data_IF_658537233543
#
_entry.id   IF_658537233543
#
_cell.length_a   1.000
_cell.length_b   1.000
_cell.length_c   1.000
_cell.angle_alpha   90.00
_cell.angle_beta   90.00
_cell.angle_gamma   90.00
#
_symmetry.space_group_name_H-M   'P 1'
#
loop_
_entity.id
_entity.type
_entity.pdbx_description
1 polymer ?
#
# COMPACT_ATOMS: atom_id res chain seq x y z
N UNK A 1 -85.53 27.53 -16.32
CA UNK A 1 -84.19 28.15 -17.98
C UNK A 1 -83.12 26.57 -17.79
N UNK A 2 -83.40 25.61 -18.81
CA UNK A 2 -82.09 24.55 -19.35
C UNK A 2 -81.37 23.95 -18.37
N UNK A 3 -81.96 22.55 -17.97
CA UNK A 3 -81.03 21.29 -18.37
C UNK A 3 -79.78 21.67 -18.56
N UNK A 4 -79.14 20.38 -17.65
CA UNK A 4 -79.03 19.20 -18.29
C UNK A 4 -78.59 18.26 -16.96
N UNK A 5 -78.46 16.72 -17.37
CA UNK A 5 -77.60 15.31 -16.81
C UNK A 5 -76.32 15.78 -16.50
N UNK A 6 -76.40 14.47 -15.49
CA UNK A 6 -75.49 13.16 -15.68
C UNK A 6 -75.09 12.62 -14.44
N UNK A 7 -75.21 11.58 -14.07
CA UNK A 7 -75.57 10.56 -13.34
C UNK A 7 -73.73 10.40 -12.90
N UNK A 8 -73.52 10.00 -11.39
CA UNK A 8 -72.30 8.46 -11.46
C UNK A 8 -72.37 7.61 -9.98
N UNK A 9 -73.06 6.89 -9.78
CA UNK A 9 -73.04 6.14 -8.42
C UNK A 9 -71.01 5.84 -8.15
N UNK A 10 -70.79 5.86 -7.23
CA UNK A 10 -69.26 4.64 -6.43
C UNK A 10 -70.03 4.43 -5.09
N UNK A 11 -69.83 3.06 -4.81
CA UNK A 11 -69.92 2.61 -3.61
C UNK A 11 -68.70 2.55 -3.03
N UNK A 12 -69.19 3.22 -1.66
CA UNK A 12 -68.24 3.03 -0.03
C UNK A 12 -67.90 1.23 0.09
N UNK A 13 -66.67 0.66 -0.47
CA UNK A 13 -66.62 -0.57 -0.13
C UNK A 13 -65.48 -0.55 1.12
N UNK A 14 -66.07 -1.47 1.81
CA UNK A 14 -65.20 -1.45 3.30
C UNK A 14 -63.47 -1.92 3.35
N UNK A 15 -62.38 -1.48 4.26
CA UNK A 15 -61.50 -1.85 4.74
C UNK A 15 -60.88 -3.11 4.30
N UNK A 16 -59.55 -3.33 5.21
CA UNK A 16 -58.66 -4.51 5.31
C UNK A 16 -57.74 -4.43 3.77
N UNK A 17 -56.11 -4.45 3.60
CA UNK A 17 -55.40 -5.29 3.39
C UNK A 17 -54.06 -4.79 4.09
N UNK A 18 -53.65 -5.77 4.89
CA UNK A 18 -51.94 -5.89 5.17
C UNK A 18 -51.03 -5.10 4.98
N UNK A 19 -50.25 -4.09 6.00
CA UNK A 19 -49.01 -3.76 6.06
C UNK A 19 -48.17 -4.85 6.52
N UNK A 20 -47.57 -5.19 5.21
CA UNK A 20 -46.56 -6.01 5.03
C UNK A 20 -44.79 -4.79 5.59
N UNK A 21 -44.68 -4.89 6.79
CA UNK A 21 -43.51 -4.55 7.27
C UNK A 21 -42.05 -6.07 6.57
N UNK A 22 -41.39 -5.51 5.51
CA UNK A 22 -40.97 -5.81 4.89
C UNK A 22 -39.34 -5.05 5.93
N UNK A 23 -38.89 -5.81 7.34
CA UNK A 23 -37.66 -6.02 7.82
C UNK A 23 -36.46 -6.42 6.81
N UNK A 24 -35.96 -5.66 6.56
CA UNK A 24 -34.58 -6.15 5.51
C UNK A 24 -33.78 -6.29 6.67
N UNK A 25 -33.27 -7.98 6.43
CA UNK A 25 -32.33 -8.51 7.06
C UNK A 25 -30.76 -7.83 6.60
N UNK A 26 -30.12 -6.74 8.02
CA UNK A 26 -28.77 -6.28 7.98
C UNK A 26 -27.90 -7.97 8.59
N UNK A 27 -27.56 -8.63 7.42
CA UNK A 27 -26.45 -9.36 7.61
C UNK A 27 -25.29 -9.10 7.21
N UNK A 28 -24.74 -8.66 8.85
CA UNK A 28 -23.52 -8.38 8.85
C UNK A 28 -22.89 -9.76 10.13
N UNK A 29 -22.76 -10.76 9.17
CA UNK A 29 -22.60 -11.69 9.79
C UNK A 29 -21.13 -12.36 8.76
N UNK A 30 -19.73 -12.56 9.48
CA UNK A 30 -18.64 -13.58 9.21
C UNK A 30 -17.99 -13.37 8.01
N UNK A 31 -17.03 -12.21 8.03
CA UNK A 31 -15.77 -12.33 7.17
C UNK A 31 -14.72 -12.72 8.08
N UNK A 32 -14.90 -13.15 9.42
CA UNK A 32 -13.62 -13.36 10.67
C UNK A 32 -13.58 -14.95 10.83
N UNK A 33 -13.88 -15.61 10.15
CA UNK A 33 -13.87 -17.12 10.11
C UNK A 33 -13.27 -17.73 9.20
N UNK A 34 -13.26 -17.65 8.62
CA UNK A 34 -12.16 -18.81 7.15
C UNK A 34 -10.70 -17.86 7.05
N UNK A 35 -10.07 -19.04 7.63
CA UNK A 35 -8.60 -19.27 7.71
C UNK A 35 -7.59 -18.70 6.06
N UNK A 36 -8.08 -17.63 5.69
CA UNK A 36 -7.96 -17.12 4.47
C UNK A 36 -6.84 -16.37 5.07
N UNK A 37 -6.02 -16.28 3.98
CA UNK A 37 -4.62 -15.45 3.91
C UNK A 37 -4.93 -14.23 3.50
N UNK A 38 -4.88 -12.97 4.78
CA UNK A 38 -4.86 -11.67 4.40
C UNK A 38 -4.25 -11.50 2.73
N UNK A 39 -3.18 -11.89 2.13
CA UNK A 39 -2.36 -11.39 1.29
C UNK A 39 -3.71 -11.90 -0.33
N UNK A 40 -4.29 -12.75 0.29
CA UNK A 40 -5.23 -13.37 -1.36
C UNK A 40 -7.01 -12.10 -0.77
N UNK A 41 -7.21 -11.83 0.25
CA UNK A 41 -8.29 -11.03 0.80
C UNK A 41 -7.81 -9.51 0.17
N UNK A 42 -6.86 -9.01 0.11
CA UNK A 42 -5.96 -7.57 -0.13
C UNK A 42 -5.94 -7.31 -1.65
N UNK A 43 -5.55 -8.75 -1.92
CA UNK A 43 -5.15 -9.07 -3.62
C UNK A 43 -6.39 -9.25 -4.16
N UNK A 44 -7.53 -9.73 -3.80
CA UNK A 44 -8.67 -9.23 -4.55
C UNK A 44 -9.36 -8.07 -4.90
N UNK A 45 -8.80 -7.17 -4.48
CA UNK A 45 -9.64 -5.71 -4.29
C UNK A 45 -8.97 -4.74 -5.46
N UNK A 46 -10.21 -4.83 -6.25
CA UNK A 46 -9.95 -3.83 -7.38
C UNK A 46 -9.45 -2.45 -7.40
N UNK A 47 -10.26 -1.97 -6.52
CA UNK A 47 -10.47 -0.38 -6.00
C UNK A 47 -10.13 -0.18 -4.46
N UNK A 48 -9.92 1.26 -4.43
CA UNK A 48 -9.44 1.46 -3.28
C UNK A 48 -11.12 1.67 -2.23
N UNK A 49 -10.73 1.83 -0.67
CA UNK A 49 -11.76 2.38 0.22
C UNK A 49 -11.83 3.18 0.29
N UNK A 50 -13.73 4.18 -0.68
CA UNK A 50 -14.10 5.03 -0.17
C UNK A 50 -13.63 5.71 1.19
N UNK A 51 -12.81 6.26 1.40
CA UNK A 51 -12.20 6.91 2.98
C UNK A 51 -11.70 7.56 2.96
N UNK A 52 -11.46 8.83 4.06
CA UNK A 52 -10.44 9.95 4.21
C UNK A 52 -8.95 8.84 3.88
N UNK A 53 -7.83 8.93 3.39
CA UNK A 53 -6.56 8.87 3.00
C UNK A 53 -6.38 8.52 4.12
N UNK A 54 -5.66 6.75 4.86
CA UNK A 54 -5.27 7.29 6.32
C UNK A 54 -3.89 5.23 6.19
N UNK A 55 -3.21 5.82 6.96
CA UNK A 55 -1.88 4.16 6.99
C UNK A 55 -2.29 3.56 8.36
N UNK A 56 -3.08 2.29 8.47
CA UNK A 56 -2.87 2.04 9.44
C UNK A 56 -2.34 0.55 9.76
N UNK A 57 -1.25 0.82 10.99
CA UNK A 57 -0.62 -0.59 11.07
C UNK A 57 1.01 -0.13 11.07
N UNK A 58 1.82 -1.05 10.46
CA UNK A 58 2.93 -0.82 10.14
C UNK A 58 3.38 -1.30 8.68
N UNK A 59 4.41 -1.12 7.87
CA UNK A 59 4.96 -1.16 6.70
C UNK A 59 4.81 -2.57 6.19
N UNK A 60 5.18 -3.49 6.88
CA UNK A 60 4.60 -4.67 6.73
C UNK A 60 3.57 -5.64 7.71
N UNK A 61 2.68 -4.84 8.23
CA UNK A 61 1.72 -5.16 8.87
C UNK A 61 0.65 -4.50 9.09
N UNK A 62 -0.13 -4.17 8.14
CA UNK A 62 -1.63 -2.94 7.83
C UNK A 62 -1.62 -2.86 6.57
N UNK A 63 -2.74 -2.17 6.78
CA UNK A 63 -3.82 -1.72 5.15
C UNK A 63 -3.64 -0.24 4.87
N UNK A 64 -4.13 0.23 4.06
CA UNK A 64 -4.24 1.79 3.55
C UNK A 64 -5.98 2.28 3.20
N UNK A 65 -6.42 3.01 4.36
CA UNK A 65 -7.82 3.78 3.76
C UNK A 65 -7.69 4.73 2.33
N UNK A 66 -8.38 4.71 1.93
CA UNK A 66 -8.42 6.54 0.77
C UNK A 66 -7.31 6.31 0.06
N UNK A 67 -6.69 5.15 -0.49
CA UNK A 67 -5.79 4.98 -1.22
C UNK A 67 -6.11 5.69 -2.89
N UNK A 68 -4.95 6.47 -3.05
CA UNK A 68 -4.75 7.28 -4.54
C UNK A 68 -4.12 6.00 -5.44
N UNK A 69 -4.53 6.29 -6.68
CA UNK A 69 -3.76 6.00 -7.32
C UNK A 69 -2.70 7.06 -8.20
N UNK A 70 -1.49 7.25 -8.93
CA UNK A 70 -0.78 8.08 -9.66
C UNK A 70 -1.21 7.42 -11.07
N UNK A 71 -0.96 8.40 -12.14
CA UNK A 71 -1.50 7.74 -13.13
C UNK A 71 -0.25 7.03 -13.71
N UNK A 72 -1.10 6.02 -14.61
CA UNK A 72 0.08 5.10 -15.40
C UNK A 72 0.89 5.76 -15.97
N UNK A 73 0.95 7.26 -16.52
CA UNK A 73 1.62 7.72 -17.31
C UNK A 73 1.72 9.31 -17.22
N UNK A 74 2.86 9.73 -16.60
CA UNK A 74 3.21 10.94 -16.27
C UNK A 74 3.85 11.96 -17.40
N UNK A 75 4.95 13.10 -17.69
CA UNK A 75 5.61 13.79 -17.94
C UNK A 75 7.02 13.17 -17.77
N UNK A 76 7.39 12.90 -16.69
CA UNK A 76 8.42 12.20 -16.28
C UNK A 76 8.63 10.81 -15.56
N UNK A 77 7.44 10.14 -15.91
CA UNK A 77 7.00 9.35 -15.49
C UNK A 77 6.38 7.92 -16.06
N UNK A 78 6.79 6.71 -16.04
CA UNK A 78 5.84 5.57 -16.54
C UNK A 78 6.03 4.72 -14.97
N UNK A 79 4.63 3.91 -15.09
CA UNK A 79 4.23 3.23 -13.90
C UNK A 79 4.40 1.74 -14.96
N UNK A 80 5.07 0.27 -14.10
CA UNK A 80 5.41 -0.64 -14.51
C UNK A 80 4.45 -1.56 -14.18
N UNK A 81 4.35 -2.94 -14.75
CA UNK A 81 3.69 -3.90 -14.43
C UNK A 81 2.13 -3.86 -13.92
N UNK A 82 2.10 -3.05 -14.77
CA UNK A 82 0.27 -2.21 -14.62
C UNK A 82 -0.88 -3.70 -14.09
N UNK A 83 -0.56 -4.67 -14.97
CA UNK A 83 -1.47 -5.80 -14.70
C UNK A 83 -1.46 -6.37 -12.56
N UNK A 84 -0.56 -5.87 -12.02
CA UNK A 84 -0.44 -6.04 -10.51
C UNK A 84 -1.54 -4.93 -9.96
N UNK A 85 -1.41 -4.30 -10.73
CA UNK A 85 -2.59 -3.23 -9.57
C UNK A 85 -2.27 -2.94 -8.26
N UNK A 86 -0.64 -2.34 -8.90
CA UNK A 86 0.07 -1.51 -7.70
C UNK A 86 0.73 -0.19 -7.07
N UNK A 87 -0.15 0.68 -8.04
CA UNK A 87 0.23 1.85 -8.34
C UNK A 87 -0.47 2.98 -7.35
N UNK A 88 -1.20 2.15 -6.08
CA UNK A 88 -1.76 2.59 -4.99
C UNK A 88 -0.71 3.38 -3.70
N UNK A 89 -0.74 4.77 -2.99
CA UNK A 89 -0.43 4.87 -1.82
C UNK A 89 -1.17 6.15 -1.18
N UNK A 90 -0.62 6.11 -0.20
CA UNK A 90 -1.13 7.57 0.48
C UNK A 90 -1.15 8.96 -0.16
N UNK A 91 -1.88 9.54 -0.62
CA UNK A 91 -1.59 11.10 -1.15
C UNK A 91 -0.23 11.73 -1.11
N UNK A 92 0.60 11.80 0.27
CA UNK A 92 1.59 12.31 0.52
C UNK A 92 2.73 11.23 -0.11
N UNK A 93 2.72 9.86 -0.66
CA UNK A 93 3.49 9.02 -1.35
C UNK A 93 3.51 9.34 -2.87
N UNK A 94 2.18 9.91 -2.83
CA UNK A 94 2.09 10.03 -4.50
C UNK A 94 2.83 11.67 -5.09
N UNK A 95 2.24 12.14 -4.18
CA UNK A 95 2.82 13.71 -4.20
C UNK A 95 4.17 13.96 -4.35
N UNK A 96 5.10 13.15 -2.99
CA UNK A 96 6.29 12.73 -3.47
C UNK A 96 6.60 12.18 -3.98
N UNK A 97 6.24 10.99 -5.05
CA UNK A 97 6.33 10.34 -6.31
C UNK A 97 6.48 11.41 -7.44
N UNK A 98 5.84 11.76 -7.53
CA UNK A 98 5.64 13.22 -8.62
C UNK A 98 6.64 14.21 -8.77
N UNK A 99 6.57 14.98 -7.39
CA UNK A 99 7.84 15.68 -7.18
C UNK A 99 8.81 15.43 -7.34
N UNK A 100 9.51 13.88 -6.61
CA UNK A 100 10.73 13.22 -7.60
C UNK A 100 11.17 12.93 -8.20
N UNK A 101 10.17 12.49 -9.51
CA UNK A 101 9.91 12.44 -10.89
C UNK A 101 10.35 13.77 -11.41
N UNK A 102 9.77 14.52 -11.11
CA UNK A 102 10.38 15.96 -12.08
C UNK A 102 11.36 16.67 -11.60
N UNK A 103 11.81 16.49 -10.38
CA UNK A 103 13.70 16.99 -9.78
C UNK A 103 14.56 15.61 -10.21
N UNK A 104 14.35 14.74 -10.33
CA UNK A 104 15.19 13.72 -11.23
C UNK A 104 15.63 14.04 -12.51
N UNK A 105 14.60 14.78 -13.56
CA UNK A 105 14.83 15.03 -14.58
C UNK A 105 15.71 16.55 -14.31
N UNK A 106 14.89 17.30 -13.87
CA UNK A 106 14.96 18.83 -14.05
C UNK A 106 16.74 19.06 -13.01
N UNK A 107 16.90 18.71 -12.18
CA UNK A 107 17.84 18.68 -11.38
C UNK A 107 19.08 17.85 -11.48
N UNK A 108 19.43 16.55 -12.05
CA UNK A 108 19.87 16.19 -12.41
C UNK A 108 20.90 15.06 -13.45
N UNK A 109 19.25 15.38 -14.60
CA UNK A 109 19.43 15.06 -15.73
C UNK A 109 18.65 13.84 -16.10
N UNK A 110 18.00 13.08 -14.93
CA UNK A 110 17.82 11.53 -15.23
C UNK A 110 16.34 11.32 -16.12
N UNK A 111 16.60 10.21 -16.90
CA UNK A 111 15.62 11.15 -18.25
C UNK A 111 14.29 10.70 -17.36
N UNK A 112 13.89 10.41 -16.68
CA UNK A 112 12.31 9.89 -16.00
C UNK A 112 12.18 8.73 -15.11
N UNK A 113 11.52 8.36 -14.41
CA UNK A 113 11.23 7.53 -13.23
C UNK A 113 10.26 5.95 -13.94
N UNK A 114 11.34 4.76 -14.07
CA UNK A 114 10.47 3.70 -14.11
C UNK A 114 9.71 2.94 -12.90
N UNK A 115 7.98 3.72 -12.22
CA UNK A 115 7.68 2.87 -11.11
C UNK A 115 7.10 1.31 -10.95
N UNK A 116 7.97 1.26 -9.83
CA UNK A 116 7.41 -0.05 -9.78
C UNK A 116 6.11 -0.29 -9.17
N UNK A 117 6.31 -1.36 -7.90
CA UNK A 117 5.22 -1.21 -6.71
C UNK A 117 5.16 -0.17 -5.16
N UNK A 118 3.97 0.13 -5.38
CA UNK A 118 3.57 1.20 -4.51
C UNK A 118 2.67 0.63 -3.24
N UNK A 119 2.07 -0.17 -3.78
CA UNK A 119 0.62 -0.42 -2.86
C UNK A 119 -0.53 -1.27 -3.56
N UNK A 120 -1.09 -2.26 -3.06
CA UNK A 120 -2.23 -2.39 -3.65
C UNK A 120 -3.68 -1.29 -3.27
N UNK A 121 -4.79 -1.39 -3.70
CA UNK A 121 -5.53 -0.42 -3.57
C UNK A 121 -5.87 -0.37 -2.38
N UNK A 122 -6.17 -1.02 -1.69
CA UNK A 122 -6.40 -1.10 -0.09
C UNK A 122 -4.90 -1.32 0.86
N UNK A 123 -4.18 -1.14 -0.16
CA UNK A 123 -2.45 -2.15 1.13
C UNK A 123 -2.83 -3.34 1.31
N UNK A 124 -2.41 -3.80 2.63
CA UNK A 124 -2.28 -5.01 2.90
C UNK A 124 -1.22 -5.79 2.30
N UNK A 125 -1.16 -6.93 3.10
CA UNK A 125 -0.22 -7.91 2.19
C UNK A 125 -0.14 -8.28 0.66
N UNK A 126 0.72 -8.20 0.13
CA UNK A 126 0.78 -8.65 -1.65
C UNK A 126 1.13 -9.96 -1.43
N UNK A 127 0.45 -10.48 -2.75
CA UNK A 127 -0.34 -11.65 -3.22
C UNK A 127 1.61 -12.07 -3.63
N UNK A 128 2.07 -11.28 -3.82
CA UNK A 128 3.72 -11.55 -4.77
C UNK A 128 4.76 -10.54 -4.49
N UNK A 129 6.04 -10.59 -4.11
CA UNK A 129 6.96 -9.87 -4.00
C UNK A 129 7.60 -9.06 -2.45
N UNK A 130 6.83 -8.23 -2.36
CA UNK A 130 7.89 -7.23 -1.18
C UNK A 130 7.00 -7.58 0.19
N UNK A 131 7.17 -7.96 1.42
CA UNK A 131 6.69 -8.03 2.32
C UNK A 131 6.06 -7.06 3.18
N UNK A 132 6.36 -5.47 2.66
CA UNK A 132 6.14 -4.37 2.85
C UNK A 132 5.41 -4.16 1.88
N UNK A 133 5.35 -2.60 1.88
CA UNK A 133 4.37 -1.78 0.86
C UNK A 133 2.55 -1.78 1.15
N UNK A 134 2.27 -2.57 3.08
CA UNK A 134 0.82 -2.73 2.94
C UNK A 134 -0.06 -1.42 3.29
N UNK A 135 0.95 -0.37 3.19
CA UNK A 135 0.28 0.93 4.41
C UNK A 135 0.35 2.18 3.33
N UNK A 136 0.74 1.81 2.44
CA UNK A 136 0.47 3.11 1.12
C UNK A 136 2.11 4.29 1.24
N UNK A 137 2.66 4.15 1.92
CA UNK A 137 4.19 4.30 2.66
C UNK A 137 5.48 4.13 2.04
N UNK A 138 5.46 3.35 0.37
CA UNK A 138 6.69 2.68 -0.14
C UNK A 138 6.53 2.48 -1.08
N UNK A 139 7.55 2.83 -1.91
CA UNK A 139 7.60 2.93 -3.56
C UNK A 139 9.03 2.26 -4.26
N UNK A 140 8.56 1.44 -4.88
CA UNK A 140 9.95 1.66 -5.66
C UNK A 140 9.96 2.31 -6.96
N UNK A 141 11.24 2.34 -7.23
CA UNK A 141 12.03 2.96 -8.51
C UNK A 141 12.87 2.38 -8.95
N UNK A 142 12.34 1.74 -10.54
CA UNK A 142 13.77 0.81 -11.28
C UNK A 142 14.84 2.02 -10.94
N UNK A 143 15.89 1.12 -10.92
CA UNK A 143 17.41 1.91 -11.52
C UNK A 143 17.58 1.84 -13.19
N UNK A 144 16.75 0.97 -13.86
CA UNK A 144 16.64 1.33 -15.33
C UNK A 144 16.57 3.18 -15.81
N UNK A 145 17.05 3.85 -16.28
CA UNK A 145 16.48 4.73 -17.07
C UNK A 145 15.02 4.73 -17.87
N UNK A 146 14.19 5.59 -17.82
CA UNK A 146 13.46 5.81 -18.74
C UNK A 146 13.73 6.15 -20.08
N UNK A 147 12.91 5.08 -20.67
CA UNK A 147 13.40 5.54 -22.39
C UNK A 147 12.60 6.83 -23.17
N UNK A 148 12.37 7.57 -23.87
CA UNK A 148 12.90 8.65 -24.63
C UNK A 148 11.17 8.34 -25.44
N UNK A 149 10.15 7.74 -24.96
CA UNK A 149 8.70 7.02 -26.11
C UNK A 149 8.14 6.08 -24.50
N UNK A 150 6.71 7.07 -24.68
CA UNK A 150 5.62 5.68 -23.87
C UNK A 150 6.09 4.68 -24.50
N UNK A 151 6.32 3.75 -22.94
CA UNK A 151 6.09 2.28 -23.71
C UNK A 151 4.92 2.13 -23.43
N UNK A 152 4.03 0.76 -24.24
CA UNK A 152 3.35 0.31 -24.41
C UNK A 152 3.35 -0.76 -23.47
N UNK A 153 1.56 -1.00 -22.95
CA UNK A 153 0.93 -2.36 -21.86
C UNK A 153 2.16 -3.60 -22.00
N UNK A 154 2.01 -4.03 -23.05
CA UNK A 154 2.74 -5.46 -22.84
C UNK A 154 4.39 -4.87 -22.59
N UNK A 155 5.32 -4.29 -22.78
CA UNK A 155 6.35 -3.57 -22.50
C UNK A 155 6.87 -3.39 -21.33
N UNK A 156 5.38 -3.13 -20.44
CA UNK A 156 5.58 -2.64 -19.21
C UNK A 156 5.64 -3.70 -18.21
N UNK A 157 4.91 -5.15 -18.92
CA UNK A 157 5.13 -6.34 -18.68
C UNK A 157 6.25 -7.34 -18.68
N UNK A 158 6.60 -6.85 -19.62
CA UNK A 158 7.59 -8.25 -20.23
C UNK A 158 9.16 -6.88 -19.93
N UNK A 159 9.38 -6.36 -20.07
CA UNK A 159 10.74 -5.06 -19.91
C UNK A 159 11.64 -5.85 -18.77
N UNK A 160 12.44 -6.39 -18.51
CA UNK A 160 13.56 -6.49 -17.35
C UNK A 160 13.99 -5.14 -16.70
N UNK A 161 13.98 -5.08 -15.50
CA UNK A 161 15.12 -4.26 -14.91
C UNK A 161 16.19 -4.56 -14.97
N UNK A 162 17.51 -3.04 -15.17
CA UNK A 162 18.68 -3.95 -15.33
C UNK A 162 19.36 -4.21 -13.92
N UNK A 163 20.18 -5.04 -13.60
CA UNK A 163 20.68 -5.27 -12.45
C UNK A 163 21.69 -4.28 -12.16
N UNK A 164 21.99 -3.62 -11.35
CA UNK A 164 23.44 -2.73 -11.17
C UNK A 164 24.84 -3.57 -10.63
N UNK A 165 24.48 -4.99 -10.91
CA UNK A 165 25.23 -6.27 -10.15
C UNK A 165 26.09 -6.39 -11.34
N UNK A 166 27.35 -6.81 -11.28
CA UNK A 166 28.28 -8.21 -12.01
C UNK A 166 27.63 -9.42 -11.41
N UNK A 167 26.72 -10.15 -12.53
CA UNK A 167 26.26 -11.39 -11.52
C UNK A 167 27.40 -12.65 -11.55
N UNK A 168 28.87 -12.16 -11.90
CA UNK A 168 29.59 -13.30 -12.11
C UNK A 168 30.43 -13.12 -10.38
N UNK A 169 30.30 -12.06 -9.81
CA UNK A 169 31.19 -11.76 -9.05
C UNK A 169 30.59 -11.55 -7.45
N UNK A 170 30.32 -11.85 -6.34
CA UNK A 170 29.92 -11.46 -5.25
C UNK A 170 29.69 -10.00 -4.89
N UNK A 171 28.27 -9.62 -4.69
CA UNK A 171 28.28 -8.30 -3.86
C UNK A 171 28.87 -6.73 -4.43
N UNK A 172 29.14 -7.44 -6.43
CA UNK A 172 30.19 -6.20 -6.60
C UNK A 172 28.96 -5.57 -7.70
N UNK A 173 29.49 -4.18 -7.97
CA UNK A 173 28.92 -3.31 -9.01
C UNK A 173 29.44 -3.60 -10.41
N UNK A 174 28.57 -3.90 -11.18
CA UNK A 174 28.72 -3.54 -13.00
C UNK A 174 29.25 -2.48 -12.99
N UNK A 175 30.53 -1.90 -13.79
CA UNK A 175 30.92 -1.07 -13.84
C UNK A 175 30.28 -0.29 -15.37
N UNK A 176 29.62 -1.27 -16.17
CA UNK A 176 29.79 -0.99 -17.30
C UNK A 176 28.14 -0.40 -16.94
N UNK A 177 27.62 -0.15 -16.56
CA UNK A 177 26.10 -0.17 -16.12
C UNK A 177 25.89 0.92 -15.29
N UNK A 178 26.45 0.86 -14.02
CA UNK A 178 26.81 2.03 -12.76
C UNK A 178 27.03 2.90 -13.92
N UNK A 179 26.24 4.46 -13.27
CA UNK A 179 27.18 5.42 -13.57
C UNK A 179 26.68 6.69 -11.86
N UNK A 180 27.42 7.69 -12.05
CA UNK A 180 27.29 8.41 -11.17
C UNK A 180 25.87 9.20 -11.22
N UNK A 181 25.20 9.19 -12.38
CA UNK A 181 24.02 9.42 -11.97
C UNK A 181 22.70 8.59 -11.56
N UNK A 182 22.84 7.19 -11.32
CA UNK A 182 22.47 6.39 -10.21
C UNK A 182 22.85 6.90 -8.44
N UNK A 183 24.14 7.47 -8.96
CA UNK A 183 24.03 7.71 -7.10
C UNK A 183 23.70 9.07 -6.89
N UNK A 184 23.62 9.98 -7.99
CA UNK A 184 22.33 11.18 -7.45
C UNK A 184 21.23 11.10 -7.33
N UNK A 185 20.31 10.27 -8.45
CA UNK A 185 18.92 9.34 -8.10
C UNK A 185 18.84 9.11 -6.26
N UNK A 186 19.91 8.13 -5.84
CA UNK A 186 19.32 7.51 -4.95
C UNK A 186 19.38 8.69 -3.96
N UNK A 187 20.22 9.56 -4.00
CA UNK A 187 20.85 10.38 -2.71
C UNK A 187 19.77 11.15 -2.98
N UNK A 188 18.99 11.57 -4.01
CA UNK A 188 18.27 13.34 -4.29
C UNK A 188 16.58 12.18 -3.62
N UNK A 189 16.66 10.92 -3.73
CA UNK A 189 15.17 9.83 -3.14
C UNK A 189 15.67 10.51 -1.03
N UNK A 190 16.69 10.33 -1.14
CA UNK A 190 16.92 10.20 0.63
C UNK A 190 16.65 11.52 1.13
N UNK A 191 17.11 12.64 0.04
CA UNK A 191 17.33 14.25 1.00
C UNK A 191 15.70 14.76 1.22
N UNK A 192 14.62 14.18 0.65
CA UNK A 192 13.73 14.68 1.27
C UNK A 192 13.04 14.71 2.64
N UNK A 193 12.89 15.45 3.21
CA UNK A 193 12.27 15.67 4.97
C UNK A 193 11.33 14.52 5.12
N UNK A 194 10.57 13.89 4.03
CA UNK A 194 9.30 13.05 4.51
C UNK A 194 9.91 11.82 4.16
N UNK A 195 10.92 11.47 3.14
CA UNK A 195 11.63 10.08 3.61
C UNK A 195 12.84 9.85 4.77
N UNK A 196 12.13 8.53 4.96
CA UNK A 196 12.78 7.95 6.08
C UNK A 196 14.01 7.28 6.13
N UNK A 197 13.50 6.30 4.63
CA UNK A 197 14.55 5.35 4.62
C UNK A 197 14.34 5.36 3.16
N UNK A 198 15.67 4.86 2.42
CA UNK A 198 16.00 4.45 0.84
C UNK A 198 16.46 2.97 0.71
N UNK A 199 16.18 1.94 0.76
CA UNK A 199 16.79 0.44 0.65
C UNK A 199 17.04 0.11 -0.88
N UNK A 200 18.72 -0.22 -0.70
CA UNK A 200 19.52 -0.71 -1.59
C UNK A 200 20.02 -2.04 -1.62
N UNK A 201 20.37 -2.45 -2.70
CA UNK A 201 21.76 -3.45 -2.21
C UNK A 201 22.97 -3.69 -1.43
N UNK A 202 23.40 -4.20 -0.94
CA UNK A 202 24.60 -3.89 -0.19
C UNK A 202 25.85 -3.27 -0.90
N UNK A 203 26.20 -4.25 -2.03
CA UNK A 203 27.22 -3.29 -2.96
C UNK A 203 26.94 -1.44 -3.71
N UNK A 204 25.51 -1.43 -3.76
CA UNK A 204 25.30 -0.10 -3.93
C UNK A 204 25.44 0.67 -3.09
N UNK A 205 25.07 0.45 -1.78
CA UNK A 205 25.38 1.57 -0.54
C UNK A 205 26.91 1.08 -0.06
N UNK A 206 27.79 0.38 -0.40
CA UNK A 206 29.25 0.46 -0.45
C UNK A 206 29.84 1.74 -1.39
N UNK A 207 29.00 0.99 -2.88
CA UNK A 207 29.38 2.28 -3.92
C UNK A 207 29.29 3.54 -3.72
N UNK A 208 28.21 3.87 -2.94
CA UNK A 208 28.06 5.49 -2.38
C UNK A 208 28.66 5.72 -1.91
N UNK A 209 29.01 4.85 -0.19
CA UNK A 209 29.71 5.35 0.34
C UNK A 209 31.99 5.33 -0.15
N UNK A 210 31.88 4.70 -0.71
CA UNK A 210 33.11 5.08 -1.17
C UNK A 210 33.38 6.04 -2.55
N UNK A 211 32.05 6.32 -2.95
CA UNK A 211 32.34 7.26 -4.25
C UNK A 211 31.19 8.73 -4.07
N UNK A 212 30.36 8.99 -3.34
CA UNK A 212 29.98 9.79 -2.90
C UNK A 212 30.71 11.11 -2.04
N UNK A 213 30.27 11.98 -3.48
CA UNK A 213 31.47 13.50 -2.61
C UNK A 213 29.96 14.53 -2.90
N UNK A 214 28.97 14.47 -2.62
CA UNK A 214 27.77 15.42 -2.19
C UNK A 214 27.71 15.31 -0.96
N UNK A 215 26.96 16.26 -0.30
CA UNK A 215 26.22 15.97 1.23
C UNK A 215 25.72 14.78 1.50
N UNK A 216 25.99 14.56 2.59
CA UNK A 216 26.27 12.70 3.08
C UNK A 216 25.59 12.80 4.28
N UNK A 217 24.51 13.73 4.86
CA UNK A 217 23.87 14.01 5.85
C UNK A 217 22.20 12.67 5.64
N UNK A 218 22.31 12.54 4.35
CA UNK A 218 21.20 11.76 3.68
C UNK A 218 21.97 10.57 3.98
N UNK A 219 22.75 10.32 3.73
CA UNK A 219 23.26 9.21 3.65
C UNK A 219 23.17 7.95 4.62
N UNK A 220 23.02 8.41 5.99
CA UNK A 220 22.78 7.08 6.55
C UNK A 220 21.00 6.60 6.26
N UNK A 221 20.17 7.06 5.68
CA UNK A 221 18.87 7.02 5.07
C UNK A 221 18.63 6.41 4.15
N UNK A 222 20.12 5.83 3.26
CA UNK A 222 20.23 4.76 2.86
C UNK A 222 20.60 3.13 3.38
N UNK A 223 19.88 2.27 3.76
CA UNK A 223 20.26 1.35 4.07
C UNK A 223 20.10 0.21 3.26
N UNK A 224 21.24 -0.68 3.55
CA UNK A 224 21.09 -1.90 2.94
C UNK A 224 20.51 -3.12 3.20
N UNK A 225 19.72 -3.66 2.25
CA UNK A 225 18.73 -4.84 2.06
C UNK A 225 19.18 -5.85 0.99
N UNK A 226 18.45 -7.12 1.24
CA UNK A 226 18.71 -8.54 0.02
C UNK A 226 18.23 -7.81 -0.75
N UNK A 227 18.42 -8.39 -2.17
CA UNK A 227 18.09 -7.62 -3.61
C UNK A 227 17.70 -6.29 -3.87
N UNK A 228 17.14 -5.40 -4.15
CA UNK A 228 17.52 -4.50 -4.94
C UNK A 228 18.49 -4.07 -5.02
N UNK A 229 19.12 -4.58 -6.48
CA UNK A 229 20.35 -4.46 -7.00
C UNK A 229 19.84 -3.84 -8.55
N UNK A 230 18.31 -4.11 -8.92
CA UNK A 230 17.85 -3.23 -10.06
C UNK A 230 16.94 -1.99 -9.91
N UNK A 231 16.06 -2.15 -8.85
CA UNK A 231 15.27 -0.84 -7.75
C UNK A 231 16.09 -0.61 -6.74
N UNK A 232 15.47 0.65 -5.75
CA UNK A 232 15.80 1.21 -4.79
C UNK A 232 14.29 1.30 -4.00
N UNK A 233 14.13 1.13 -2.60
CA UNK A 233 12.88 1.63 -2.43
C UNK A 233 12.58 2.70 -1.28
N UNK A 234 12.01 3.37 -1.51
CA UNK A 234 11.56 4.57 -0.85
C UNK A 234 10.66 4.38 0.28
N UNK A 235 10.69 4.46 1.55
CA UNK A 235 9.75 4.66 2.69
C UNK A 235 9.77 6.04 2.94
N UNK A 236 8.65 6.13 3.29
CA UNK A 236 8.37 7.66 4.31
C UNK A 236 7.85 7.26 5.32
N UNK A 237 7.64 8.86 6.25
CA UNK A 237 6.90 8.70 7.86
C UNK A 237 5.70 8.15 7.63
N UNK A 238 5.39 7.81 8.99
CA UNK A 238 4.12 8.23 8.70
C UNK A 238 3.20 9.27 8.72
N UNK A 239 2.24 9.99 8.04
CA UNK A 239 2.00 10.98 7.63
C UNK A 239 1.10 12.02 9.15
N UNK A 240 1.42 13.27 9.30
CA UNK A 240 0.38 13.47 9.93
C UNK A 240 -1.19 13.20 10.34
N UNK A 241 -1.29 12.89 11.12
CA UNK A 241 -3.05 13.02 11.55
C UNK A 241 -3.23 11.29 11.32
N UNK A 242 -2.25 10.38 10.79
CA UNK A 242 -2.77 8.72 10.79
C UNK A 242 -2.32 8.22 11.71
N UNK A 243 -3.44 8.60 12.94
CA UNK A 243 -2.96 7.55 14.48
C UNK A 243 -2.91 6.02 14.77
N UNK A 244 -3.26 5.83 13.48
CA UNK A 244 -3.10 4.02 13.46
C UNK A 244 -2.13 3.95 12.66
N UNK A 245 -1.20 4.72 12.13
CA UNK A 245 0.17 4.29 11.64
C UNK A 245 1.61 4.29 12.73
N UNK A 246 1.98 3.10 12.83
CA UNK A 246 3.21 3.07 13.02
C UNK A 246 4.42 2.81 12.74
N UNK A 247 5.27 4.01 13.23
CA UNK A 247 6.95 4.95 12.95
C UNK A 247 7.77 3.50 13.38
N UNK A 248 8.78 3.65 12.56
CA UNK A 248 9.65 2.72 12.61
C UNK A 248 10.65 3.39 13.41
N UNK A 249 12.11 2.36 14.19
CA UNK A 249 12.46 3.27 14.81
C UNK A 249 13.63 3.84 14.03
N UNK A 250 14.19 5.35 14.76
CA UNK A 250 15.47 6.37 14.27
C UNK A 250 16.25 5.92 13.45
N UNK A 251 16.55 6.18 12.26
CA UNK A 251 18.00 5.97 11.68
C UNK A 251 19.19 6.21 12.49
N UNK A 252 20.05 4.47 12.61
CA UNK A 252 21.39 5.31 13.71
C UNK A 252 22.06 6.39 13.28
N UNK A 253 22.80 7.20 14.02
CA UNK A 253 23.37 8.40 13.64
C UNK A 253 24.81 8.01 12.63
N UNK A 254 24.99 8.74 11.79
CA UNK A 254 26.41 8.64 10.99
C UNK A 254 25.43 8.36 9.79
N UNK A 255 26.46 7.96 8.64
CA UNK A 255 26.39 7.26 7.65
C UNK A 255 25.55 6.21 6.99
N UNK A 256 26.11 5.32 7.98
CA UNK A 256 25.63 3.95 7.63
C UNK A 256 27.11 2.75 6.74
N UNK A 257 28.20 3.93 6.84
CA UNK A 257 29.25 3.27 5.90
C UNK A 257 30.68 3.00 7.56
N UNK A 258 30.23 2.44 8.14
CA UNK A 258 30.89 1.23 9.19
C UNK A 258 30.72 0.12 9.37
N UNK A 259 31.11 -0.76 10.39
CA UNK A 259 30.94 -2.33 10.66
C UNK A 259 29.99 -2.62 10.22
N UNK A 260 28.67 -1.68 10.50
CA UNK A 260 27.16 -2.19 9.82
C UNK A 260 26.86 -2.61 8.52
N UNK A 261 27.71 -1.51 8.02
CA UNK A 261 27.66 -2.10 6.46
C UNK A 261 28.91 -3.22 5.80
N UNK A 262 30.08 -3.45 6.50
CA UNK A 262 31.16 -4.59 6.73
C UNK A 262 30.53 -6.06 6.81
N UNK A 263 29.29 -5.50 7.86
CA UNK A 263 28.84 -7.19 7.91
C UNK A 263 28.05 -7.64 7.06
N UNK A 264 27.49 -7.16 6.04
CA UNK A 264 26.88 -7.50 4.80
C UNK A 264 27.99 -8.38 3.64
N UNK A 265 28.79 -8.42 3.92
CA UNK A 265 30.22 -8.53 3.29
C UNK A 265 30.89 -9.81 3.75
N UNK A 266 29.77 -10.33 4.68
CA UNK A 266 30.83 -11.51 5.20
C UNK A 266 30.02 -12.50 4.82
N UNK A 267 30.15 -13.71 5.54
CA UNK A 267 29.25 -14.71 4.89
C UNK A 267 27.72 -15.05 5.80
N UNK A 268 27.98 -14.58 7.08
CA UNK A 268 26.88 -14.31 7.87
C UNK A 268 25.17 -14.10 7.81
N UNK A 269 25.04 -13.10 7.10
CA UNK A 269 24.11 -12.53 6.20
C UNK A 269 23.26 -13.54 5.35
N UNK A 270 24.24 -14.63 4.79
CA UNK A 270 24.11 -15.51 3.70
C UNK A 270 23.88 -17.35 4.02
N UNK A 271 24.38 -16.88 4.72
CA UNK A 271 24.50 -18.47 6.50
C UNK A 271 23.06 -19.23 6.06
N UNK A 272 22.63 -20.80 5.01
CA UNK A 272 21.63 -21.03 5.56
C UNK A 272 21.12 -21.45 7.28
N UNK A 273 20.21 -21.37 7.08
CA UNK A 273 19.35 -22.05 8.90
C UNK A 273 20.09 -23.13 8.58
N UNK A 274 20.95 -23.59 9.71
CA UNK A 274 20.97 -25.31 10.28
C UNK A 274 19.76 -25.59 10.43
N UNK A 275 19.45 -26.47 9.62
CA UNK A 275 18.53 -27.71 9.98
C UNK A 275 19.14 -28.82 11.58
N UNK A 276 18.24 -29.07 12.26
CA UNK A 276 18.62 -29.97 13.20
C UNK A 276 18.43 -31.10 12.67
N UNK A 277 18.95 -32.38 12.45
CA UNK A 277 18.22 -33.86 12.19
C UNK A 277 17.03 -34.22 12.78
N UNK A 278 16.84 -34.69 11.51
CA UNK A 278 14.62 -34.96 12.45
C UNK A 278 13.94 -33.68 12.17
N UNK A 279 14.44 -32.74 12.28
CA UNK A 279 13.64 -31.12 12.55
C UNK A 279 12.52 -31.13 11.02
N UNK A 280 11.40 -31.22 11.15
CA UNK A 280 10.32 -31.34 10.13
C UNK A 280 10.01 -29.82 9.81
N UNK A 281 10.05 -29.49 8.31
CA UNK A 281 9.66 -27.75 7.69
C UNK A 281 8.95 -27.70 8.70
N UNK A 282 8.70 -26.23 9.23
CA UNK A 282 8.15 -25.69 9.70
C UNK A 282 6.50 -25.01 8.89
N UNK A 283 5.05 -25.67 8.96
CA UNK A 283 4.40 -25.22 8.40
C UNK A 283 4.54 -24.06 8.01
N UNK A 284 4.04 -23.22 6.88
CA UNK A 284 3.99 -21.94 6.38
C UNK A 284 2.68 -21.14 6.97
N UNK A 285 3.46 -20.68 7.66
CA UNK A 285 1.82 -19.82 8.49
C UNK A 285 1.91 -18.00 7.72
N UNK A 286 0.40 -17.97 7.10
CA UNK A 286 0.17 -16.92 6.16
C UNK A 286 -0.50 -15.69 7.55
N UNK A 287 0.15 -14.48 7.55
CA UNK A 287 -0.73 -13.73 8.38
C UNK A 287 -2.17 -13.63 7.21
N UNK A 288 -3.41 -13.53 8.61
CA UNK A 288 -4.62 -13.76 8.17
C UNK A 288 -5.06 -12.32 8.70
N UNK A 289 -6.31 -12.03 8.62
CA UNK A 289 -7.09 -10.52 8.74
C UNK A 289 -7.10 -10.04 10.35
N UNK A 290 -7.63 -11.51 11.23
CA UNK A 290 -6.97 -11.35 12.62
C UNK A 290 -5.85 -10.78 13.01
N UNK A 291 -4.89 -10.93 12.42
CA UNK A 291 -3.46 -10.95 12.43
C UNK A 291 -3.18 -9.12 12.26
N UNK A 292 -3.67 -8.61 11.60
CA UNK A 292 -3.68 -7.17 10.86
C UNK A 292 -4.45 -6.04 11.96
N UNK A 293 -4.25 -4.85 11.84
CA UNK A 293 -5.01 -4.25 12.76
C UNK A 293 -6.24 -4.13 12.42
N UNK A 294 -7.26 -4.07 13.47
CA UNK A 294 -8.76 -4.27 13.62
C UNK A 294 -9.76 -3.07 11.96
N UNK A 295 -8.74 -2.00 12.30
CA UNK A 295 -9.02 -1.35 10.79
C UNK A 295 -9.30 -1.66 9.68
N UNK A 296 -8.34 -2.62 9.13
CA UNK A 296 -8.07 -3.23 8.38
C UNK A 296 -9.17 -4.15 7.94
N UNK A 297 -10.13 -4.93 8.70
CA UNK A 297 -10.87 -5.68 8.32
C UNK A 297 -12.56 -4.38 7.43
N UNK A 298 -12.52 -3.04 8.33
CA UNK A 298 -12.84 -2.20 7.79
C UNK A 298 -12.49 -1.45 6.53
N UNK A 299 -11.42 -1.32 6.19
CA UNK A 299 -10.79 -0.93 5.28
C UNK A 299 -11.58 -2.30 4.10
N UNK A 300 -10.76 -3.23 4.33
CA UNK A 300 -10.71 -4.34 3.45
C UNK A 300 -12.80 -4.50 2.92
N UNK A 301 -13.71 -4.52 3.91
CA UNK A 301 -14.96 -4.62 3.62
C UNK A 301 -15.46 -3.11 3.33
N UNK A 302 -15.43 -2.01 3.15
CA UNK A 302 -15.43 -0.83 2.96
C UNK A 302 -16.00 -0.36 1.54
N UNK A 303 -16.95 0.82 1.17
CA UNK A 303 -17.53 0.92 0.15
C UNK A 303 -16.20 1.14 -0.85
N UNK A 304 -15.95 0.96 -2.15
CA UNK A 304 -15.13 1.16 -3.32
C UNK A 304 -16.09 2.58 -3.87
N UNK A 305 -15.02 3.74 -4.87
CA UNK A 305 -15.51 4.51 -5.63
C UNK A 305 -16.17 3.85 -6.49
N UNK A 306 -17.25 4.63 -7.82
CA UNK A 306 -17.27 3.74 -8.82
C UNK A 306 -16.58 3.42 -9.73
N UNK A 307 -14.90 4.24 -10.04
CA UNK A 307 -14.16 3.65 -10.77
C UNK A 307 -12.78 4.00 -10.48
N UNK A 308 -11.83 3.88 -11.22
CA UNK A 308 -10.41 3.45 -10.60
C UNK A 308 -9.95 5.31 -11.14
N UNK A 309 -10.50 5.75 -12.42
CA UNK A 309 -10.59 7.52 -12.44
C UNK A 309 -10.62 8.19 -11.05
N UNK A 310 -11.80 8.11 -10.57
CA UNK A 310 -12.31 8.74 -9.36
C UNK A 310 -11.29 8.74 -8.05
N UNK A 311 -10.26 7.86 -8.71
CA UNK A 311 -9.44 7.62 -6.96
C UNK A 311 -8.10 7.41 -7.69
N UNK A 312 -7.90 8.50 -8.97
CA UNK A 312 -6.65 8.40 -9.68
C UNK A 312 -6.03 10.15 -9.38
N UNK A 313 -4.91 10.26 -8.96
CA UNK A 313 -4.30 11.76 -9.11
C UNK A 313 -4.21 12.61 -9.93
N UNK A 314 -4.49 13.88 -9.70
CA UNK A 314 -4.65 14.79 -10.78
C UNK A 314 -6.34 15.76 -10.96
N UNK A 315 -6.52 15.77 -11.92
CA UNK A 315 -7.77 16.10 -12.45
C UNK A 315 -8.71 15.19 -11.76
N UNK A 316 -8.81 14.15 -11.65
CA UNK A 316 -10.04 13.21 -10.60
C UNK A 316 -10.01 13.10 -9.87
N UNK A 317 -9.12 13.28 -9.37
CA UNK A 317 -8.68 13.43 -7.52
C UNK A 317 -8.98 14.62 -6.85
N UNK A 318 -10.57 14.91 -6.42
CA UNK A 318 -10.76 15.95 -5.34
C UNK A 318 -10.07 15.37 -4.02
N UNK A 319 -9.11 15.92 -3.13
CA UNK A 319 -9.22 15.28 -1.78
C UNK A 319 -10.31 15.42 -1.50
N UNK A 320 -10.61 14.85 -0.49
CA UNK A 320 -12.25 14.90 -0.08
C UNK A 320 -12.31 15.98 0.99
N UNK A 321 -13.24 16.84 1.11
CA UNK A 321 -12.96 17.84 2.49
C UNK A 321 -12.55 17.08 3.71
N UNK A 322 -11.96 17.64 4.67
CA UNK A 322 -11.70 17.35 6.03
C UNK A 322 -12.76 17.27 6.81
N UNK A 323 -12.78 15.81 6.92
CA UNK A 323 -14.42 15.06 6.93
C UNK A 323 -14.28 15.69 9.21
N UNK A 324 -15.33 17.08 9.01
CA UNK A 324 -15.80 16.98 10.47
C UNK A 324 -15.82 15.72 11.26
N UNK A 325 -15.20 15.78 11.93
CA UNK A 325 -14.73 14.75 13.42
C UNK A 325 -16.41 13.59 13.65
N UNK A 326 -17.55 14.43 13.41
CA UNK A 326 -18.66 13.38 13.30
C UNK A 326 -18.82 12.58 12.39
N UNK A 327 -18.54 12.32 10.87
CA UNK A 327 -18.34 11.29 9.63
C UNK A 327 -17.36 10.47 10.29
N UNK A 328 -18.16 9.18 9.90
CA UNK A 328 -17.72 7.92 10.34
C UNK A 328 -16.03 8.08 10.01
N UNK A 329 -15.06 8.33 10.85
CA UNK A 329 -13.27 7.97 10.69
C UNK A 329 -13.52 6.31 10.98
N UNK A 330 -12.68 5.48 10.39
CA UNK A 330 -12.73 4.02 10.68
C UNK A 330 -11.86 4.32 12.15
N UNK A 331 -11.61 4.79 13.12
CA UNK A 331 -11.19 5.19 13.93
C UNK A 331 -12.78 4.86 15.41
N UNK A 332 -13.40 5.87 14.57
CA UNK A 332 -15.12 6.33 15.11
C UNK A 332 -15.59 4.90 15.06
N UNK A 333 -15.77 4.18 14.22
CA UNK A 333 -16.76 2.94 13.71
C UNK A 333 -16.07 2.01 14.84
N UNK A 334 -14.65 1.51 15.00
CA UNK A 334 -13.75 0.87 16.32
C UNK A 334 -14.06 1.10 17.28
N UNK A 335 -14.19 2.63 17.64
CA UNK A 335 -14.46 3.52 19.20
C UNK A 335 -15.86 3.05 19.23
N UNK A 336 -16.55 3.06 18.47
CA UNK A 336 -18.36 2.98 18.69
C UNK A 336 -18.38 1.07 18.99
N UNK A 337 -17.91 0.52 18.54
CA UNK A 337 -17.85 -1.10 18.68
C UNK A 337 -17.20 -1.26 19.83
N UNK A 338 -16.19 -0.75 20.59
CA UNK A 338 -15.29 -0.88 21.90
C UNK A 338 -16.50 -0.50 22.86
N UNK A 339 -17.33 0.85 22.69
CA UNK A 339 -18.42 1.03 24.04
C UNK A 339 -19.09 0.89 24.18
N UNK A 340 -19.99 -0.29 23.26
CA UNK A 340 -21.50 -0.39 23.36
C UNK A 340 -21.90 -1.75 24.69
N UNK A 341 -21.95 -1.51 25.89
CA UNK A 341 -22.00 -2.34 26.65
C UNK A 341 -22.85 -4.06 26.18
N UNK A 342 -22.21 -4.62 26.76
CA UNK A 342 -22.75 -5.89 26.52
C UNK A 342 -23.83 -5.77 27.15
N UNK A 343 -25.00 -5.56 26.82
CA UNK A 343 -26.31 -5.69 28.02
C UNK A 343 -27.53 -5.90 26.94
N UNK A 344 -27.93 -7.33 26.69
CA UNK A 344 -28.68 -8.13 26.37
C UNK A 344 -28.31 -8.66 25.60
N UNK A 345 -27.44 -9.21 25.00
CA UNK A 345 -27.42 -11.19 24.92
C UNK A 345 -28.35 -12.02 25.17
N UNK A 346 -29.57 -12.65 24.26
CA UNK A 346 -30.93 -13.45 25.28
C UNK A 346 -29.65 -14.80 25.54
N UNK A 347 -29.81 -15.29 26.05
CA UNK A 347 -29.16 -16.51 27.24
C UNK A 347 -30.09 -17.72 25.96
N UNK A 348 -29.36 -18.57 25.13
CA UNK A 348 -30.57 -19.76 24.55
C UNK A 348 -31.00 -20.68 25.40
N UNK A 349 -31.78 -20.97 25.15
CA UNK A 349 -32.95 -21.75 26.09
C UNK A 349 -32.06 -22.88 25.94
N UNK A 350 -32.06 -23.93 26.84
CA UNK A 350 -31.54 -25.64 26.16
C UNK A 350 -32.43 -26.42 25.29
N UNK A 351 -32.14 -26.71 24.64
CA UNK A 351 -33.31 -27.78 23.69
C UNK A 351 -33.83 -28.75 24.42
N UNK A 352 -35.33 -28.72 24.20
CA UNK A 352 -36.16 -29.90 24.63
C UNK A 352 -35.89 -31.39 24.52
N UNK A 353 -35.64 -32.06 25.39
CA UNK A 353 -35.28 -33.74 24.99
C UNK A 353 -36.33 -34.02 24.70
N UNK A 354 -36.22 -34.67 23.70
CA UNK A 354 -37.00 -35.46 22.12
C UNK A 354 -37.67 -36.42 23.39
N UNK A 355 -39.28 -36.53 23.65
CA UNK A 355 -39.98 -37.65 23.92
C UNK A 355 -41.61 -36.42 23.90
#
# INVERSE_FOLDING_TARGET
MRIDKRAALRRCGSALLALAVSTGLLSTDAASADGTPAKELFGARALPTEAAPTSYGFYSKGCLAGGIAIPTDGPTWQAMRLSRNRRWGHPQMIGLIERFSHDAVEKIGWPGLLLGDISQPRGGPMLSGHASHQIGLDADIWLTPMPQRTLSYQEREEISATSMLDKSKFLTIDPSVWTPSHARLIMMAASYPEVERVFVNPAIKRKLCDTWRGDRAALGKVRPIYGHDYHFHIRIKCPAGSKGCKDQATVPAGDGCDKSLAWWFTDAPWAKPKKKPGEKPPKPKFATLADLPKACAVVLNGPAPASEQQATYGAAYRAPAAIPAAATSIESVIGAAAEAPLADIPVPLPRPALQ
#
